data_IF_967461087777
#
_entry.id   IF_967461087777
#
_cell.length_a   1.000
_cell.length_b   1.000
_cell.length_c   1.000
_cell.angle_alpha   90.00
_cell.angle_beta   90.00
_cell.angle_gamma   90.00
#
_symmetry.space_group_name_H-M   'P 1'
#
loop_
_entity.id
_entity.type
_entity.pdbx_description
1 polymer ?
#
# COMPACT_ATOMS: atom_id res chain seq x y z
N UNK A 1 14.75 6.41 6.80
CA UNK A 1 13.62 6.93 7.18
C UNK A 1 13.10 8.00 7.25
N UNK A 2 11.80 8.53 7.30
CA UNK A 2 11.77 10.28 7.20
C UNK A 2 10.75 10.77 8.20
N UNK A 3 10.85 11.86 8.87
CA UNK A 3 9.97 12.11 9.91
C UNK A 3 10.00 13.76 9.92
N UNK A 4 9.21 14.29 10.52
CA UNK A 4 8.44 16.04 10.80
C UNK A 4 8.21 16.31 12.36
N UNK A 5 8.86 17.40 13.02
CA UNK A 5 8.05 17.93 13.72
C UNK A 5 6.80 19.24 13.15
N UNK A 6 6.20 18.98 12.40
CA UNK A 6 5.60 20.00 11.91
C UNK A 6 3.57 19.72 12.27
N UNK A 7 3.86 19.52 13.61
CA UNK A 7 2.35 19.09 13.69
C UNK A 7 2.10 18.01 13.34
N UNK A 8 2.67 16.52 13.08
CA UNK A 8 2.08 15.56 12.58
C UNK A 8 3.47 14.47 13.10
N UNK A 9 2.31 13.28 13.14
CA UNK A 9 2.72 12.35 14.12
C UNK A 9 3.58 10.96 13.00
N UNK A 10 3.70 11.46 11.83
CA UNK A 10 4.35 10.51 10.22
C UNK A 10 5.45 10.41 10.57
N UNK A 11 5.59 8.93 10.41
CA UNK A 11 7.74 8.32 10.64
C UNK A 11 6.60 7.67 9.97
N UNK A 12 7.71 7.67 8.51
CA UNK A 12 8.01 6.53 7.49
C UNK A 12 9.31 5.55 7.72
N UNK A 13 8.95 4.11 7.96
CA UNK A 13 10.31 3.46 7.46
C UNK A 13 10.15 2.66 6.13
N UNK A 14 10.49 2.91 5.40
CA UNK A 14 10.56 1.95 3.81
C UNK A 14 9.20 2.29 3.47
N UNK A 15 8.45 3.39 3.51
CA UNK A 15 7.02 3.80 2.80
C UNK A 15 6.33 3.64 3.98
N UNK A 16 6.30 3.05 4.89
CA UNK A 16 4.89 2.30 6.12
C UNK A 16 5.37 3.80 7.25
N UNK A 17 4.32 4.21 7.78
CA UNK A 17 3.96 4.72 8.79
C UNK A 17 4.10 3.98 9.54
N UNK A 18 4.63 4.39 10.68
CA UNK A 18 5.39 4.01 12.10
C UNK A 18 5.28 4.84 13.73
N UNK A 19 5.09 5.60 12.96
CA UNK A 19 4.98 7.13 14.21
C UNK A 19 3.68 7.18 14.66
N UNK A 20 4.12 7.13 16.25
CA UNK A 20 2.72 7.23 17.61
C UNK A 20 2.49 8.18 17.70
N UNK A 21 3.83 9.33 17.93
CA UNK A 21 4.20 10.38 18.54
C UNK A 21 4.56 11.63 17.48
N UNK A 22 4.62 12.97 17.78
CA UNK A 22 5.18 13.68 17.15
C UNK A 22 6.82 13.98 17.46
N UNK A 23 7.76 14.81 16.77
CA UNK A 23 9.16 14.67 16.94
C UNK A 23 9.26 15.62 18.64
N UNK A 24 10.69 15.81 19.05
CA UNK A 24 11.29 16.16 20.44
C UNK A 24 12.32 17.78 19.97
N UNK A 25 13.31 18.00 19.75
CA UNK A 25 14.15 18.97 19.67
C UNK A 25 14.39 19.54 18.47
N UNK A 26 13.99 20.39 17.46
CA UNK A 26 14.89 20.98 15.86
C UNK A 26 15.70 22.48 16.11
N UNK A 27 15.97 22.72 15.39
CA UNK A 27 16.97 23.75 15.22
C UNK A 27 18.22 23.36 15.98
N UNK A 28 18.52 22.15 15.55
CA UNK A 28 19.81 21.08 16.22
C UNK A 28 20.75 21.23 15.38
N UNK A 29 21.94 20.66 15.51
CA UNK A 29 23.18 19.90 14.33
C UNK A 29 23.03 18.37 14.28
N UNK A 30 22.79 18.46 12.89
CA UNK A 30 22.80 16.73 12.54
C UNK A 30 24.22 15.74 13.20
N UNK A 31 24.18 15.29 13.84
CA UNK A 31 25.18 14.37 14.13
C UNK A 31 25.12 12.79 14.04
N UNK A 32 26.25 12.11 13.48
CA UNK A 32 26.42 11.12 13.64
C UNK A 32 27.89 10.55 14.32
N UNK A 33 27.51 9.36 15.34
CA UNK A 33 28.42 9.27 16.34
C UNK A 33 29.17 10.62 16.72
N UNK A 34 28.12 11.70 17.08
CA UNK A 34 28.39 13.09 18.05
C UNK A 34 27.11 13.40 18.48
N UNK A 35 27.47 14.32 19.31
CA UNK A 35 26.79 15.14 20.28
C UNK A 35 26.42 14.98 21.62
N UNK A 36 25.72 15.36 22.52
CA UNK A 36 25.70 15.19 24.06
C UNK A 36 25.71 14.07 24.93
N UNK A 37 25.19 12.94 23.93
CA UNK A 37 25.15 11.39 24.63
C UNK A 37 26.12 10.74 24.45
N UNK A 38 27.46 11.44 23.66
CA UNK A 38 28.74 10.55 23.79
C UNK A 38 29.93 10.76 24.80
N UNK A 39 30.17 9.53 25.33
CA UNK A 39 30.46 8.48 24.10
C UNK A 39 29.80 7.44 24.35
N UNK A 40 28.21 7.31 25.29
CA UNK A 40 27.82 6.14 25.67
C UNK A 40 26.72 5.42 24.38
N UNK A 41 26.09 6.42 23.69
CA UNK A 41 25.21 6.04 22.36
C UNK A 41 26.03 5.89 20.93
N UNK A 42 26.77 5.12 20.28
CA UNK A 42 27.62 5.15 19.60
C UNK A 42 27.20 3.94 18.86
N UNK A 43 27.24 3.41 17.70
CA UNK A 43 27.14 2.57 16.62
C UNK A 43 27.70 2.84 15.68
N UNK A 44 28.13 1.08 14.89
CA UNK A 44 28.55 1.56 13.49
C UNK A 44 27.68 1.94 12.57
N UNK A 45 27.75 2.60 11.29
CA UNK A 45 26.97 2.90 10.85
C UNK A 45 26.73 3.28 9.48
N UNK A 46 26.55 2.64 8.28
CA UNK A 46 26.33 2.74 6.87
C UNK A 46 25.22 3.97 6.26
N UNK A 47 25.33 5.17 6.36
CA UNK A 47 24.16 6.40 5.55
C UNK A 47 24.58 6.20 4.18
N UNK A 48 23.20 5.95 3.01
CA UNK A 48 23.42 6.41 2.38
C UNK A 48 22.82 8.02 1.69
N UNK A 49 22.71 8.17 2.32
CA UNK A 49 21.16 9.90 1.48
C UNK A 49 20.59 10.28 2.80
N UNK A 50 20.62 11.56 2.76
CA UNK A 50 20.31 12.44 3.87
C UNK A 50 19.68 13.64 3.16
N UNK A 51 18.49 13.72 3.88
CA UNK A 51 17.71 15.07 2.84
C UNK A 51 17.19 15.50 3.80
N UNK A 52 16.92 17.03 4.11
CA UNK A 52 16.35 18.01 4.72
C UNK A 52 15.74 19.42 4.44
N UNK A 53 14.48 19.64 4.77
CA UNK A 53 13.93 20.81 4.36
C UNK A 53 13.51 21.63 5.76
N UNK A 54 13.64 22.86 5.39
CA UNK A 54 13.98 24.41 6.22
C UNK A 54 12.37 24.18 6.74
N UNK A 55 11.27 23.49 6.21
CA UNK A 55 10.22 23.39 6.78
C UNK A 55 9.30 22.04 6.80
N UNK A 56 8.36 22.25 7.63
CA UNK A 56 7.27 20.89 7.67
C UNK A 56 6.79 20.46 6.30
N UNK A 57 7.38 19.21 5.74
CA UNK A 57 6.90 18.67 4.44
C UNK A 57 5.02 18.00 5.26
N UNK A 58 4.50 18.01 3.63
CA UNK A 58 3.08 17.46 4.38
C UNK A 58 2.81 15.99 4.20
N UNK A 59 2.01 15.42 4.56
CA UNK A 59 2.15 14.06 4.29
C UNK A 59 2.52 13.76 2.69
N UNK A 60 1.89 14.13 1.60
CA UNK A 60 1.89 13.99 0.43
C UNK A 60 3.46 14.27 -0.15
N UNK A 61 4.22 14.93 0.47
CA UNK A 61 5.63 15.70 0.61
C UNK A 61 6.20 14.51 1.26
N UNK A 62 6.21 13.85 2.29
CA UNK A 62 6.27 12.79 2.80
C UNK A 62 6.69 11.56 2.45
N UNK A 63 5.57 11.08 2.05
CA UNK A 63 5.11 9.90 1.02
C UNK A 63 6.28 10.32 -0.13
N UNK A 64 6.07 11.01 -0.33
CA UNK A 64 7.05 11.15 -2.12
C UNK A 64 8.16 11.21 -1.91
N UNK A 65 8.94 11.94 -0.62
CA UNK A 65 10.47 11.83 0.02
C UNK A 65 10.87 10.58 0.09
N UNK A 66 9.54 9.47 0.92
CA UNK A 66 9.97 8.49 1.43
C UNK A 66 9.95 7.48 0.45
N UNK A 67 9.39 7.19 -0.50
CA UNK A 67 8.94 6.50 -2.15
C UNK A 67 10.09 6.76 -2.71
N UNK A 68 10.77 8.06 -2.59
CA UNK A 68 12.08 8.24 -3.40
C UNK A 68 13.08 7.58 -3.40
N UNK A 69 13.59 7.44 -2.00
CA UNK A 69 14.38 6.60 -0.99
C UNK A 69 14.26 5.50 -1.27
N UNK A 70 13.09 4.75 -1.29
CA UNK A 70 12.71 3.32 -1.57
C UNK A 70 12.92 3.21 -3.05
N UNK A 71 12.78 3.57 -4.03
CA UNK A 71 12.46 3.66 -4.93
C UNK A 71 13.57 3.03 -5.61
N UNK A 72 14.70 4.36 -5.23
CA UNK A 72 16.05 4.64 -5.67
C UNK A 72 17.18 3.54 -5.05
N UNK A 73 16.88 2.87 -3.78
CA UNK A 73 18.24 2.10 -3.19
C UNK A 73 17.21 0.73 -3.16
N UNK A 74 16.11 0.67 -3.22
CA UNK A 74 15.26 -0.79 -3.18
C UNK A 74 14.94 -1.37 -1.89
N UNK A 75 15.31 -0.64 -1.06
CA UNK A 75 14.87 -0.64 0.67
C UNK A 75 13.26 -0.84 1.19
N UNK A 76 12.28 -1.15 0.14
CA UNK A 76 10.84 -1.02 0.91
C UNK A 76 10.26 -1.62 -0.09
N UNK A 77 8.97 -2.43 -0.11
CA UNK A 77 7.76 -2.98 -0.30
C UNK A 77 7.80 -3.36 -1.73
N UNK A 78 8.81 -3.42 -2.45
CA UNK A 78 8.11 -3.89 -3.81
C UNK A 78 7.41 -5.20 -4.15
N UNK A 79 6.34 -5.20 -5.07
CA UNK A 79 6.13 -6.46 -5.44
C UNK A 79 6.90 -7.53 -6.30
N UNK A 80 7.01 -8.47 -6.51
CA UNK A 80 8.09 -9.29 -7.34
C UNK A 80 7.50 -10.16 -8.35
N UNK A 81 5.98 -10.13 -8.27
CA UNK A 81 5.34 -11.12 -9.95
C UNK A 81 4.57 -10.15 -10.56
N UNK A 82 4.02 -9.24 -10.02
CA UNK A 82 3.33 -8.07 -10.62
C UNK A 82 2.62 -6.64 -9.99
N UNK A 83 3.20 -6.19 -11.07
CA UNK A 83 2.73 -4.67 -10.62
C UNK A 83 2.17 -3.95 -11.74
N UNK A 84 0.61 -3.92 -12.22
CA UNK A 84 -0.29 -3.61 -12.96
C UNK A 84 -0.85 -1.86 -12.50
N UNK A 85 0.01 -0.59 -13.12
CA UNK A 85 0.13 0.52 -12.55
C UNK A 85 -1.04 1.34 -12.75
N UNK A 86 -1.65 2.38 -12.64
CA UNK A 86 -2.76 3.06 -13.11
C UNK A 86 -1.74 3.82 -13.98
N UNK A 87 -2.86 4.47 -15.23
CA UNK A 87 -2.88 5.60 -16.31
C UNK A 87 -1.61 4.65 -17.56
N UNK A 88 -1.66 3.37 -16.85
CA UNK A 88 -0.46 2.66 -17.63
C UNK A 88 -0.89 1.31 -19.02
N UNK A 89 -2.34 1.48 -18.56
CA UNK A 89 -3.11 0.65 -19.71
C UNK A 89 -2.93 1.07 -21.06
N UNK A 90 -3.03 0.38 -22.27
CA UNK A 90 -2.72 0.90 -23.74
C UNK A 90 -4.12 -0.29 -23.88
N UNK A 91 -5.30 0.74 -24.81
CA UNK A 91 -6.33 0.69 -25.16
C UNK A 91 -6.35 0.16 -26.67
N UNK A 92 -4.98 0.55 -27.49
CA UNK A 92 -4.98 0.31 -28.67
C UNK A 92 -4.00 -1.11 -28.83
N UNK A 93 -2.87 -1.40 -28.34
CA UNK A 93 -2.59 -3.17 -27.96
C UNK A 93 -3.48 -3.51 -27.13
N UNK A 94 -4.13 -3.46 -26.39
CA UNK A 94 -5.13 -4.29 -25.91
C UNK A 94 -3.90 -4.83 -25.01
N UNK A 95 -3.66 -3.81 -24.09
CA UNK A 95 -2.59 -4.42 -23.31
C UNK A 95 -2.58 -3.45 -21.70
N UNK A 96 -2.04 -4.53 -20.79
CA UNK A 96 -1.60 -3.17 -19.41
C UNK A 96 -0.28 -3.99 -19.15
N UNK A 97 1.06 -3.08 -19.15
CA UNK A 97 2.35 -3.40 -18.87
C UNK A 97 2.23 -4.06 -17.15
N UNK A 98 2.87 -5.11 -17.08
CA UNK A 98 3.85 -5.56 -15.79
C UNK A 98 5.08 -4.84 -15.41
N UNK A 99 4.80 -4.09 -14.60
CA UNK A 99 5.91 -3.64 -14.11
C UNK A 99 7.01 -4.21 -13.54
N UNK A 100 6.99 -5.24 -13.41
CA UNK A 100 7.52 -6.40 -12.94
C UNK A 100 8.72 -6.60 -13.80
N UNK A 101 10.23 -6.60 -13.39
CA UNK A 101 11.44 -7.57 -14.83
C UNK A 101 10.96 -8.68 -15.26
N UNK A 102 10.63 -8.50 -16.58
CA UNK A 102 10.76 -9.70 -17.13
C UNK A 102 8.99 -10.56 -17.04
N UNK A 103 8.20 -9.70 -16.23
CA UNK A 103 6.67 -10.12 -16.04
C UNK A 103 6.30 -9.65 -17.33
N UNK A 104 5.22 -10.45 -17.30
CA UNK A 104 4.27 -10.53 -19.12
C UNK A 104 3.05 -9.59 -18.11
N UNK A 105 2.83 -8.79 -19.41
CA UNK A 105 1.53 -7.51 -19.12
C UNK A 105 0.64 -8.91 -19.33
N UNK A 106 -0.59 -7.65 -18.65
CA UNK A 106 -2.25 -8.31 -18.95
C UNK A 106 -2.65 -8.12 -20.45
N UNK A 107 -3.45 -9.08 -20.96
CA UNK A 107 -3.80 -8.75 -22.48
C UNK A 107 -5.45 -8.31 -21.54
N UNK A 108 -6.10 -7.20 -22.77
CA UNK A 108 -7.57 -6.87 -22.45
C UNK A 108 -8.46 -7.54 -23.68
N UNK A 109 -9.15 -7.37 -23.43
CA UNK A 109 -10.53 -7.88 -24.95
C UNK A 109 -11.95 -7.20 -24.08
N UNK A 110 -12.39 -7.22 -25.53
CA UNK A 110 -13.75 -6.11 -25.58
C UNK A 110 -13.49 -4.82 -25.90
N UNK A 111 -14.55 -4.30 -25.98
CA UNK A 111 -14.91 -3.13 -26.91
C UNK A 111 -15.56 -1.98 -26.01
N UNK A 112 -15.95 -1.93 -24.91
CA UNK A 112 -16.52 -1.34 -23.34
C UNK A 112 -15.53 -0.66 -22.51
N UNK A 113 -13.88 -1.03 -22.88
CA UNK A 113 -13.10 -0.88 -22.25
C UNK A 113 -12.24 0.63 -22.59
N UNK A 114 -12.02 1.39 -21.10
CA UNK A 114 -12.03 2.98 -21.56
C UNK A 114 -11.13 3.07 -20.16
N UNK A 115 -10.14 4.41 -20.66
CA UNK A 115 -9.73 5.00 -19.24
C UNK A 115 -10.45 6.04 -19.37
N UNK A 116 -10.65 6.02 -17.35
CA UNK A 116 -10.94 7.05 -16.91
C UNK A 116 -9.95 7.72 -15.61
N UNK A 117 -10.23 8.98 -15.49
CA UNK A 117 -9.50 9.89 -14.57
C UNK A 117 -10.74 10.55 -13.85
N UNK A 118 -11.40 9.81 -12.78
CA UNK A 118 -12.56 10.56 -11.79
C UNK A 118 -12.08 11.01 -10.83
N UNK A 119 -12.61 11.80 -10.18
CA UNK A 119 -12.92 12.35 -8.96
C UNK A 119 -13.90 11.86 -7.95
N UNK A 120 -13.97 11.53 -6.55
CA UNK A 120 -14.99 11.18 -6.28
C UNK A 120 -15.40 9.34 -5.83
N UNK A 121 -15.89 9.08 -5.58
CA UNK A 121 -16.30 7.35 -5.22
C UNK A 121 -15.63 7.38 -4.00
N UNK A 122 -15.27 7.48 -2.81
CA UNK A 122 -14.84 7.60 -1.40
C UNK A 122 -13.23 7.65 -1.36
N UNK A 123 -12.66 8.82 -2.88
CA UNK A 123 -11.43 9.05 -2.54
C UNK A 123 -11.14 10.59 -2.47
N UNK A 124 -10.19 11.20 -2.23
CA UNK A 124 -10.17 12.87 -2.36
C UNK A 124 -9.37 13.47 -3.37
N UNK A 125 -8.90 12.81 -4.00
CA UNK A 125 -8.68 13.11 -5.42
C UNK A 125 -8.57 12.20 -6.42
N UNK A 126 -8.18 12.80 -7.68
CA UNK A 126 -8.68 11.99 -9.17
C UNK A 126 -7.82 11.05 -9.02
N UNK A 127 -8.83 9.68 -9.51
CA UNK A 127 -8.07 8.17 -9.72
C UNK A 127 -8.46 7.56 -11.07
N UNK A 128 -6.91 7.84 -11.79
CA UNK A 128 -6.62 6.68 -13.00
C UNK A 128 -6.64 5.49 -12.96
N UNK A 129 -7.66 5.30 -14.00
CA UNK A 129 -8.45 3.48 -13.91
C UNK A 129 -8.91 3.04 -15.24
N UNK A 130 -8.56 1.71 -15.48
CA UNK A 130 -9.40 1.01 -16.60
C UNK A 130 -10.68 0.76 -16.14
N UNK A 131 -11.75 1.19 -16.80
CA UNK A 131 -13.09 0.96 -17.02
C UNK A 131 -13.40 0.23 -17.64
N UNK A 132 -14.27 -0.64 -16.98
CA UNK A 132 -15.01 -2.03 -18.03
C UNK A 132 -16.41 -2.51 -18.01
N UNK A 133 -17.10 -3.24 -18.51
CA UNK A 133 -18.46 -3.63 -18.66
C UNK A 133 -18.52 -4.74 -18.47
N UNK A 134 -19.55 -5.58 -18.48
CA UNK A 134 -19.99 -7.19 -18.18
C UNK A 134 -19.50 -7.95 -19.34
N UNK A 135 -19.11 -7.20 -20.67
CA UNK A 135 -19.35 -7.98 -21.61
C UNK A 135 -17.32 -7.62 -21.93
N UNK A 136 -16.87 -6.69 -21.29
CA UNK A 136 -14.90 -6.73 -21.62
C UNK A 136 -14.59 -7.51 -20.65
N UNK A 137 -13.19 -8.15 -20.59
CA UNK A 137 -12.35 -8.92 -19.84
C UNK A 137 -10.92 -8.80 -20.07
N UNK A 138 -9.98 -9.04 -18.59
CA UNK A 138 -9.04 -9.14 -18.79
C UNK A 138 -8.45 -10.37 -18.54
N UNK A 139 -7.10 -10.91 -18.89
CA UNK A 139 -6.20 -11.80 -18.41
C UNK A 139 -5.29 -11.14 -18.05
N UNK A 140 -4.64 -11.46 -16.17
CA UNK A 140 -3.28 -11.06 -15.94
C UNK A 140 -2.14 -12.44 -16.12
N UNK A 141 -2.67 -13.50 -16.56
CA UNK A 141 -1.51 -14.44 -16.44
C UNK A 141 -1.79 -15.31 -15.18
N UNK A 142 -0.14 -16.27 -15.31
CA UNK A 142 -0.31 -17.04 -14.21
C UNK A 142 0.24 -15.84 -13.10
N UNK A 143 -0.36 -15.14 -12.37
CA UNK A 143 0.34 -14.13 -11.27
C UNK A 143 0.11 -14.55 -10.04
N UNK A 144 -1.09 -15.22 -9.78
CA UNK A 144 -1.56 -15.99 -8.48
C UNK A 144 -0.63 -17.55 -7.90
N UNK A 145 0.63 -17.26 -7.25
CA UNK A 145 1.59 -18.15 -7.16
C UNK A 145 0.83 -19.39 -6.04
N UNK A 146 1.27 -20.27 -5.67
CA UNK A 146 0.99 -21.36 -4.91
C UNK A 146 0.79 -20.62 -3.67
N UNK A 147 1.87 -19.78 -3.05
CA UNK A 147 2.25 -18.77 -2.41
C UNK A 147 1.45 -17.49 -2.31
N UNK A 148 0.79 -16.52 -2.06
CA UNK A 148 0.87 -15.64 -2.67
C UNK A 148 0.41 -14.29 -1.15
N UNK A 149 0.92 -13.20 -2.02
CA UNK A 149 -0.06 -12.10 -1.55
C UNK A 149 -0.52 -10.72 -2.52
N UNK A 150 -1.42 -10.41 -2.41
CA UNK A 150 -2.55 -9.24 -3.50
C UNK A 150 -2.71 -8.03 -2.64
N UNK A 151 -2.89 -6.98 -3.39
CA UNK A 151 -3.37 -6.04 -2.94
C UNK A 151 -3.85 -5.37 -4.40
N UNK A 152 -5.33 -4.91 -4.53
CA UNK A 152 -5.27 -4.01 -5.53
C UNK A 152 -6.69 -2.99 -5.18
N UNK A 153 -6.56 -2.20 -5.77
CA UNK A 153 -7.49 -0.60 -5.98
C UNK A 153 -8.77 -0.92 -6.70
N UNK A 154 -10.17 -0.63 -6.65
CA UNK A 154 -10.72 -1.57 -7.54
C UNK A 154 -12.72 -0.68 -6.81
N UNK A 155 -13.18 -0.49 -7.90
CA UNK A 155 -14.50 -0.11 -7.59
C UNK A 155 -15.26 -1.00 -8.44
N UNK A 156 -17.00 -1.07 -8.28
CA UNK A 156 -18.05 -1.24 -9.56
C UNK A 156 -18.09 -0.20 -10.36
N UNK A 157 -18.88 0.22 -11.39
CA UNK A 157 -19.22 1.27 -12.06
C UNK A 157 -20.18 1.47 -12.85
N UNK A 158 -21.18 0.78 -12.74
CA UNK A 158 -22.59 0.15 -13.59
C UNK A 158 -23.40 -0.84 -12.43
N UNK A 159 -23.95 -1.24 -13.20
CA UNK A 159 -25.48 -1.75 -12.46
C UNK A 159 -25.09 -3.64 -12.08
N UNK A 160 -23.56 -4.43 -12.85
CA UNK A 160 -23.66 -5.52 -12.52
C UNK A 160 -22.57 -5.57 -11.12
N UNK A 161 -22.89 -5.90 -9.91
CA UNK A 161 -22.14 -5.93 -8.96
C UNK A 161 -21.53 -7.43 -8.74
N UNK A 162 -21.53 -8.20 -9.48
CA UNK A 162 -20.41 -9.66 -9.18
C UNK A 162 -19.07 -9.42 -8.79
N UNK A 163 -18.49 -10.48 -9.49
CA UNK A 163 -16.90 -10.80 -9.11
C UNK A 163 -16.14 -9.76 -9.68
N UNK A 164 -15.33 -8.73 -9.78
CA UNK A 164 -14.25 -8.08 -10.34
C UNK A 164 -13.04 -8.76 -10.69
N UNK A 165 -12.05 -8.95 -9.92
CA UNK A 165 -11.05 -9.66 -9.61
C UNK A 165 -11.27 -11.10 -9.10
N UNK A 166 -11.49 -12.41 -9.85
CA UNK A 166 -11.57 -13.70 -10.34
C UNK A 166 -10.56 -14.65 -10.76
N UNK A 167 -10.41 -15.97 -10.32
CA UNK A 167 -9.42 -17.00 -10.45
C UNK A 167 -9.98 -17.82 -11.48
N UNK A 168 -9.12 -18.01 -12.92
CA UNK A 168 -9.33 -19.23 -13.46
C UNK A 168 -9.14 -20.16 -12.75
N UNK A 169 -9.84 -21.53 -12.75
CA UNK A 169 -9.11 -22.96 -12.02
C UNK A 169 -9.61 -22.92 -11.07
N UNK A 170 -10.25 -22.60 -10.14
CA UNK A 170 -10.46 -22.36 -8.90
C UNK A 170 -11.71 -21.40 -8.59
N UNK A 171 -12.89 -22.16 -7.92
CA UNK A 171 -12.89 -20.78 -7.46
C UNK A 171 -12.74 -19.70 -5.90
N UNK A 172 -12.19 -18.28 -6.92
CA UNK A 172 -11.04 -17.84 -5.96
C UNK A 172 -11.92 -16.29 -6.42
N UNK A 173 -11.79 -15.18 -5.57
CA UNK A 173 -12.43 -14.07 -5.82
C UNK A 173 -11.49 -13.03 -4.97
N UNK A 174 -11.23 -11.71 -4.99
CA UNK A 174 -10.25 -10.69 -4.67
C UNK A 174 -11.51 -9.60 -4.59
N UNK A 175 -11.50 -9.00 -3.33
CA UNK A 175 -12.20 -7.99 -3.05
C UNK A 175 -14.11 -8.09 -3.39
N UNK A 176 -14.20 -8.01 -4.41
CA UNK A 176 -15.58 -7.90 -4.39
C UNK A 176 -16.48 -8.71 -5.38
N UNK A 177 -17.83 -9.22 -4.55
CA UNK A 177 -18.96 -10.17 -4.87
C UNK A 177 -20.19 -9.50 -4.56
N UNK A 178 -20.67 -8.89 -5.38
CA UNK A 178 -22.41 -8.70 -4.68
C UNK A 178 -22.53 -7.34 -3.24
N UNK A 179 -21.73 -6.17 -3.44
CA UNK A 179 -21.68 -5.53 -2.43
C UNK A 179 -21.50 -3.80 -2.81
N UNK A 180 -23.07 -3.21 -2.77
CA UNK A 180 -22.61 -2.05 -3.52
C UNK A 180 -23.22 -0.81 -3.01
N UNK A 181 -21.04 -0.12 -2.63
CA UNK A 181 -21.25 1.22 -2.41
C UNK A 181 -20.32 1.89 -3.66
N UNK A 182 -19.89 1.68 -4.88
CA UNK A 182 -19.48 2.02 -5.93
C UNK A 182 -18.04 2.50 -5.45
N UNK A 183 -18.00 3.13 -4.13
CA UNK A 183 -16.58 3.40 -3.83
C UNK A 183 -15.46 2.81 -4.13
N UNK A 184 -14.51 3.21 -4.36
CA UNK A 184 -12.89 2.44 -4.15
C UNK A 184 -12.72 1.72 -3.13
N UNK A 185 -12.08 0.82 -3.28
CA UNK A 185 -11.90 -0.08 -2.10
C UNK A 185 -10.20 -0.71 -2.72
N UNK A 186 -9.26 -0.10 -1.60
CA UNK A 186 -8.48 -0.93 -1.32
C UNK A 186 -8.46 -2.25 -0.40
N UNK A 187 -8.16 -3.41 -1.65
CA UNK A 187 -7.99 -4.93 -0.95
C UNK A 187 -6.98 -5.47 -0.83
N UNK A 188 -6.54 -5.81 0.26
CA UNK A 188 -4.74 -6.63 0.33
C UNK A 188 -5.31 -8.05 1.27
N UNK A 189 -5.05 -9.06 0.40
CA UNK A 189 -4.85 -10.80 0.61
C UNK A 189 -4.00 -11.60 1.28
N UNK A 190 -3.56 -12.24 2.02
CA UNK A 190 -2.59 -13.35 1.62
C UNK A 190 -3.17 -14.74 2.18
N UNK A 191 -2.16 -16.09 1.29
CA UNK A 191 -2.89 -17.76 2.02
C UNK A 191 -1.64 -17.67 2.77
N UNK A 192 -0.30 -17.00 2.90
CA UNK A 192 0.95 -17.18 4.03
C UNK A 192 1.23 -16.34 4.50
N UNK A 193 1.70 -17.27 5.87
CA UNK A 193 2.60 -16.07 6.65
C UNK A 193 1.18 -15.53 7.90
N UNK A 194 -0.07 -14.79 7.30
CA UNK A 194 -1.13 -14.67 8.16
C UNK A 194 -2.16 -14.97 7.34
N UNK A 195 -3.71 -14.63 8.14
CA UNK A 195 -5.10 -14.79 7.96
C UNK A 195 -5.41 -13.24 7.52
N UNK A 196 -4.43 -12.45 7.28
CA UNK A 196 -4.94 -10.51 7.06
C UNK A 196 -5.84 -10.70 5.63
N UNK A 197 -7.14 -9.68 5.71
CA UNK A 197 -7.76 -9.44 4.54
C UNK A 197 -8.01 -8.17 4.68
N UNK A 198 -7.20 -7.34 4.61
CA UNK A 198 -7.59 -5.43 5.00
C UNK A 198 -8.05 -5.03 3.64
N UNK A 199 -9.22 -4.50 4.16
CA UNK A 199 -10.23 -3.16 3.79
C UNK A 199 -10.52 -2.69 4.09
N UNK A 200 -9.69 -1.49 2.92
CA UNK A 200 -9.70 -0.12 3.29
C UNK A 200 -8.41 0.41 4.35
N UNK A 201 -7.49 -0.29 4.72
CA UNK A 201 -6.54 -0.50 6.32
C UNK A 201 -7.03 -1.00 7.41
N UNK A 202 -8.77 -1.50 7.44
CA UNK A 202 -9.09 -2.34 8.33
C UNK A 202 -9.02 -3.97 8.29
N UNK A 203 -8.15 -4.15 9.12
CA UNK A 203 -8.51 -6.38 8.98
C UNK A 203 -10.06 -6.87 9.10
N UNK A 204 -10.53 -7.78 8.11
CA UNK A 204 -11.58 -8.29 7.92
C UNK A 204 -11.08 -10.07 8.02
N UNK A 205 -9.67 -10.39 7.63
CA UNK A 205 -9.49 -11.49 8.03
C UNK A 205 -10.24 -12.24 9.51
N UNK A 206 -10.88 -14.17 8.74
CA UNK A 206 -11.30 -14.53 9.45
C UNK A 206 -10.54 -16.66 9.49
N UNK A 207 -9.61 -16.51 8.35
CA UNK A 207 -9.47 -17.55 8.09
C UNK A 207 -8.02 -17.38 7.02
N UNK A 208 -7.14 -18.31 6.83
CA UNK A 208 -6.23 -18.23 5.94
C UNK A 208 -6.61 -17.96 4.56
N UNK A 209 -5.89 -17.40 3.63
CA UNK A 209 -6.43 -16.94 2.25
C UNK A 209 -6.72 -18.19 1.24
N UNK A 210 -7.20 -17.55 0.29
CA UNK A 210 -8.21 -18.64 -0.93
C UNK A 210 -6.91 -19.72 -1.55
N UNK A 211 -7.37 -20.84 -2.15
CA UNK A 211 -5.64 -21.70 -3.07
C UNK A 211 -4.85 -20.66 -3.85
N UNK A 212 -3.55 -20.73 -4.29
CA UNK A 212 -3.05 -20.44 -5.00
C UNK A 212 -2.96 -21.01 -6.41
N UNK A 213 -2.09 -20.68 -7.30
CA UNK A 213 -1.99 -21.22 -8.35
C UNK A 213 -2.78 -21.41 -9.64
N UNK A 214 -3.69 -20.48 -9.40
CA UNK A 214 -5.07 -19.64 -10.54
C UNK A 214 -4.34 -18.47 -11.58
N UNK A 215 -5.32 -18.63 -12.60
CA UNK A 215 -5.16 -17.15 -13.20
C UNK A 215 -5.53 -16.14 -12.51
N UNK A 216 -5.16 -14.82 -12.92
CA UNK A 216 -5.76 -13.83 -12.36
C UNK A 216 -6.85 -13.35 -13.67
N UNK A 217 -8.23 -12.99 -13.49
CA UNK A 217 -9.08 -13.07 -14.38
C UNK A 217 -9.93 -11.51 -14.03
N UNK A 218 -10.75 -10.70 -14.88
CA UNK A 218 -11.97 -9.95 -14.59
C UNK A 218 -12.40 -10.36 -15.94
N UNK A 219 -14.00 -10.99 -15.21
CA UNK A 219 -15.17 -11.20 -15.90
C UNK A 219 -14.94 -12.94 -17.32
N UNK A 220 -14.14 -13.22 -16.34
CA UNK A 220 -13.60 -14.83 -17.62
C UNK A 220 -13.31 -15.76 -15.82
N UNK A 221 -13.72 -17.23 -16.05
CA UNK A 221 -13.40 -18.30 -15.04
C UNK A 221 -13.98 -18.70 -15.05
N UNK A 222 -14.56 -19.65 -13.83
CA UNK A 222 -15.84 -20.81 -13.99
C UNK A 222 -17.14 -20.27 -13.41
N UNK A 223 -17.47 -19.05 -13.02
CA UNK A 223 -18.49 -18.07 -12.70
C UNK A 223 -18.57 -17.12 -13.51
N UNK A 224 -18.54 -17.27 -14.85
CA UNK A 224 -18.82 -16.11 -15.83
C UNK A 224 -19.81 -17.00 -17.24
N UNK A 225 -20.68 -15.65 -17.55
CA UNK A 225 -20.44 -14.72 -17.27
C UNK A 225 -21.76 -14.52 -16.12
N UNK A 226 -22.45 -14.53 -15.69
CA UNK A 226 -23.28 -14.77 -14.25
C UNK A 226 -23.07 -14.11 -13.34
N UNK A 227 -21.49 -14.14 -12.42
CA UNK A 227 -20.98 -13.02 -11.81
C UNK A 227 -19.94 -11.91 -12.43
N UNK A 228 -20.32 -11.66 -14.18
CA UNK A 228 -19.62 -10.19 -14.41
C UNK A 228 -20.23 -9.13 -14.01
N UNK A 229 -19.08 -8.29 -13.80
CA UNK A 229 -19.54 -6.97 -13.08
C UNK A 229 -19.24 -5.61 -13.85
N UNK A 230 -19.65 -4.47 -13.73
CA UNK A 230 -18.64 -3.69 -14.36
C UNK A 230 -18.30 -3.09 -13.52
N UNK A 231 -17.35 -2.70 -13.90
CA UNK A 231 -15.89 -2.74 -13.39
C UNK A 231 -15.21 -1.52 -13.52
N UNK A 232 -14.21 -0.71 -12.44
CA UNK A 232 -12.87 -0.01 -12.64
C UNK A 232 -11.91 -0.56 -12.01
N UNK A 233 -10.28 -0.78 -12.20
CA UNK A 233 -9.71 -0.80 -11.66
C UNK A 233 -7.86 -0.06 -11.99
N UNK A 234 -7.89 0.80 -10.56
CA UNK A 234 -6.65 1.71 -10.40
C UNK A 234 -5.13 0.98 -10.60
N UNK A 235 -4.74 -0.08 -9.93
CA UNK A 235 -4.09 -1.06 -9.58
C UNK A 235 -3.92 -2.18 -9.38
N UNK A 236 -3.38 -3.09 -9.19
CA UNK A 236 -2.69 -4.30 -9.17
C UNK A 236 -1.46 -4.74 -8.52
N UNK A 237 -0.83 -5.18 -7.67
CA UNK A 237 0.45 -5.89 -7.06
C UNK A 237 0.31 -6.71 -6.44
N UNK A 238 0.90 -7.71 -6.80
CA UNK A 238 1.08 -9.03 -6.57
C UNK A 238 2.53 -9.57 -6.12
N UNK A 239 2.94 -10.35 -4.46
CA UNK A 239 3.83 -11.20 -4.33
C UNK A 239 3.81 -12.64 -4.31
N UNK A 240 4.83 -13.38 -4.44
CA UNK A 240 4.51 -15.10 -4.66
C UNK A 240 4.88 -15.78 -3.18
N UNK A 241 4.70 -14.54 -2.28
CA UNK A 241 5.03 -15.01 -0.48
C UNK A 241 3.79 -14.19 0.50
N UNK A 242 4.05 -14.94 1.22
CA UNK A 242 3.18 -13.77 2.26
C UNK A 242 3.86 -12.82 2.84
N UNK A 243 3.33 -12.02 2.97
CA UNK A 243 3.76 -10.43 3.43
C UNK A 243 3.11 -10.50 5.11
N UNK A 244 4.70 -10.03 5.93
CA UNK A 244 3.94 -9.90 6.93
C UNK A 244 2.95 -8.84 7.62
N UNK A 245 2.56 -8.84 8.71
CA UNK A 245 1.42 -8.10 9.07
C UNK A 245 1.91 -6.12 8.86
N UNK A 246 3.20 -6.03 9.26
CA UNK A 246 3.69 -4.79 8.94
C UNK A 246 4.21 -4.64 7.68
N UNK A 247 4.51 -5.42 6.59
CA UNK A 247 4.42 -5.30 5.13
C UNK A 247 2.65 -5.00 4.89
N UNK A 248 2.22 -6.19 4.99
CA UNK A 248 1.00 -5.87 4.22
C UNK A 248 -0.20 -4.51 4.81
N UNK A 249 0.39 -4.37 5.93
CA UNK A 249 -0.33 -2.75 6.21
C UNK A 249 0.27 -1.61 5.38
N UNK A 250 1.68 -1.82 5.26
CA UNK A 250 2.68 -1.18 3.91
C UNK A 250 2.11 -0.55 3.01
N UNK A 251 2.11 -2.37 2.13
CA UNK A 251 0.98 -2.43 1.13
C UNK A 251 -0.19 -1.26 0.82
N UNK A 252 -0.98 -2.01 2.38
CA UNK A 252 -1.89 -1.08 2.05
C UNK A 252 -2.35 0.54 2.57
N UNK A 253 -1.56 0.84 2.97
CA UNK A 253 -1.34 2.32 3.12
C UNK A 253 -0.78 3.11 2.06
N UNK A 254 0.30 2.33 1.48
CA UNK A 254 0.66 3.16 -0.02
C UNK A 254 -0.53 3.11 -0.75
N UNK A 255 -1.19 1.98 -1.40
CA UNK A 255 -2.66 2.17 -1.90
C UNK A 255 -3.25 3.52 -1.47
N UNK A 256 -3.85 3.21 -0.54
CA UNK A 256 -4.78 4.39 -0.11
C UNK A 256 -4.19 5.78 0.22
N UNK A 257 -2.74 5.98 0.43
CA UNK A 257 -2.65 7.62 0.28
C UNK A 257 -2.12 7.59 -1.04
N UNK A 258 -2.04 6.81 -1.58
CA UNK A 258 -1.47 7.44 -3.50
C UNK A 258 -3.23 7.45 -4.16
N UNK A 259 -4.13 6.65 -3.80
CA UNK A 259 -5.59 7.10 -4.28
C UNK A 259 -5.72 8.30 -3.69
N UNK A 260 -5.67 8.61 -2.59
CA UNK A 260 -6.59 9.24 -1.63
C UNK A 260 -7.76 8.87 -1.08
N UNK A 261 -7.71 7.23 -0.62
CA UNK A 261 -8.97 6.70 -0.21
C UNK A 261 -8.74 6.95 1.24
N UNK A 262 -9.62 7.24 2.61
CA UNK A 262 -9.52 6.92 3.93
C UNK A 262 -8.88 5.51 4.11
N UNK A 263 -8.17 6.15 5.24
CA UNK A 263 -7.68 4.85 5.98
C UNK A 263 -9.06 4.69 7.25
N UNK A 264 -9.60 3.60 7.50
CA UNK A 264 -10.68 2.95 8.11
C UNK A 264 -9.95 2.87 9.82
N UNK A 265 -8.88 2.91 9.44
CA UNK A 265 -8.20 2.11 10.51
C UNK A 265 -7.99 3.11 11.45
N UNK A 266 -9.25 3.52 12.02
CA UNK A 266 -9.35 4.13 13.16
C UNK A 266 -10.78 4.72 13.03
N UNK A 267 -11.66 4.70 12.29
CA UNK A 267 -13.08 4.60 11.94
C UNK A 267 -14.23 3.78 12.68
N UNK A 268 -13.67 3.22 14.54
CA UNK A 268 -14.79 3.15 14.91
C UNK A 268 -15.40 4.41 15.11
N UNK A 269 -17.01 3.95 15.21
CA UNK A 269 -17.78 5.09 15.42
C UNK A 269 -17.41 6.09 17.04
N UNK A 270 -17.30 7.26 16.64
CA UNK A 270 -17.26 7.84 18.33
C UNK A 270 -18.43 7.86 18.71
N UNK A 271 -19.36 6.86 19.55
CA UNK A 271 -20.08 6.67 20.78
C UNK A 271 -19.56 7.25 21.52
N UNK A 272 -19.62 8.07 21.79
CA UNK A 272 -19.57 9.49 23.18
C UNK A 272 -19.29 8.64 24.47
N UNK A 273 -19.73 7.75 25.11
CA UNK A 273 -19.56 7.20 26.24
C UNK A 273 -18.85 5.70 26.24
N UNK A 274 -17.48 5.86 27.04
CA UNK A 274 -16.94 4.80 27.22
C UNK A 274 -15.66 5.39 28.09
N UNK A 275 -15.72 5.47 29.39
CA UNK A 275 -14.43 6.02 30.37
C UNK A 275 -13.94 4.92 30.95
N UNK A 276 -12.73 4.79 29.99
CA UNK A 276 -11.26 4.07 30.34
C UNK A 276 -9.82 4.65 30.14
N UNK A 277 -9.56 5.53 30.55
CA UNK A 277 -7.66 5.70 30.86
C UNK A 277 -6.92 4.41 31.56
N UNK A 278 -6.23 4.44 30.52
CA UNK A 278 -5.11 3.98 31.26
C UNK A 278 -3.98 4.01 29.80
N UNK A 279 -3.19 5.19 30.96
CA UNK A 279 -1.63 5.21 29.92
C UNK A 279 -0.65 3.93 30.39
N UNK A 280 0.35 3.58 29.57
CA UNK A 280 1.66 3.22 29.42
C UNK A 280 2.48 4.38 28.88
N UNK A 281 3.41 4.76 28.93
CA UNK A 281 4.06 5.65 28.54
C UNK A 281 5.54 4.52 27.71
N UNK A 282 5.66 4.52 26.29
CA UNK A 282 6.46 3.68 26.00
C UNK A 282 6.73 4.04 24.28
N UNK A 283 8.30 4.97 24.45
CA UNK A 283 8.47 5.24 23.30
C UNK A 283 9.31 3.81 22.98
N UNK A 284 9.68 3.81 21.43
CA UNK A 284 9.52 2.70 20.90
C UNK A 284 10.88 1.94 20.96
N UNK A 285 11.28 1.38 21.70
CA UNK A 285 12.64 1.03 22.40
C UNK A 285 12.63 -0.48 21.72
N UNK A 286 12.72 -0.18 20.37
CA UNK A 286 13.85 -1.11 19.61
C UNK A 286 15.18 -1.46 19.77
N UNK A 287 15.96 -2.88 19.99
CA UNK A 287 17.05 -2.87 20.31
C UNK A 287 18.30 -2.37 19.39
N UNK A 288 17.88 -1.32 18.21
CA UNK A 288 18.13 -0.05 17.37
C UNK A 288 17.82 0.96 17.65
N UNK A 289 18.67 1.81 18.61
CA UNK A 289 18.57 3.36 19.28
C UNK A 289 17.21 4.01 18.36
N UNK A 290 16.72 4.89 19.24
CA UNK A 290 15.68 5.91 18.96
C UNK A 290 16.92 6.85 18.81
N UNK A 291 17.42 6.93 17.34
CA UNK A 291 17.92 8.36 17.13
C UNK A 291 17.84 9.07 16.94
N UNK A 292 16.94 10.09 16.65
CA UNK A 292 16.37 11.41 17.08
C UNK A 292 15.25 11.85 16.86
N UNK A 293 14.74 13.08 17.32
CA UNK A 293 13.55 13.24 17.73
C UNK A 293 13.20 15.25 17.47
N UNK A 294 12.78 15.90 16.91
CA UNK A 294 12.30 17.20 16.68
C UNK A 294 11.41 18.31 17.12
N UNK A 295 11.44 19.28 17.62
CA UNK A 295 10.85 20.45 17.96
C UNK A 295 11.36 21.58 18.05
N UNK A 296 11.05 22.49 17.13
CA UNK A 296 11.57 24.16 16.42
C UNK A 296 10.98 24.70 15.90
N UNK A 297 12.01 25.46 14.96
CA UNK A 297 10.95 25.99 13.44
C UNK A 297 10.51 24.38 12.84
N UNK A 298 9.72 24.29 12.55
CA UNK A 298 9.21 23.24 11.67
C UNK A 298 9.75 22.98 10.58
N UNK A 299 10.36 21.17 10.06
CA UNK A 299 11.38 20.55 9.82
C UNK A 299 11.50 19.55 9.26
N UNK A 300 11.80 19.05 8.20
CA UNK A 300 11.71 17.38 7.96
C UNK A 300 12.94 17.08 7.81
N UNK A 301 12.87 15.87 8.01
CA UNK A 301 14.27 14.63 7.55
C UNK A 301 13.89 13.63 6.80
N UNK A 302 14.91 13.25 5.66
CA UNK A 302 14.57 11.89 5.40
C UNK A 302 15.86 10.90 5.12
N UNK A 303 16.32 9.83 5.43
CA UNK A 303 17.65 9.34 5.47
C UNK A 303 17.22 7.75 4.85
N UNK A 304 18.14 7.11 4.16
CA UNK A 304 18.41 5.54 4.13
C UNK A 304 19.84 5.30 4.85
N UNK A 305 19.52 3.98 5.80
CA UNK A 305 20.54 3.51 6.39
C UNK A 305 20.64 2.03 5.92
N UNK A 306 21.79 1.26 5.95
CA UNK A 306 21.90 0.38 6.24
C UNK A 306 22.49 -0.79 7.51
N UNK A 307 21.75 -1.31 7.43
CA UNK A 307 22.39 -2.13 8.94
C UNK A 307 22.94 -3.41 8.45
N UNK A 308 24.70 -3.60 8.53
CA UNK A 308 25.59 -4.84 8.04
C UNK A 308 24.64 -6.55 8.88
N UNK A 309 24.51 -7.16 8.16
CA UNK A 309 24.31 -8.14 9.12
C UNK A 309 25.38 -8.71 9.70
N UNK A 310 25.08 -9.39 10.82
CA UNK A 310 25.84 -10.52 11.31
C UNK A 310 27.02 -11.35 10.62
N UNK A 311 28.28 -11.63 10.53
CA UNK A 311 28.82 -12.37 9.59
C UNK A 311 28.83 -14.05 10.59
#
# INVERSE_FOLDING_TARGET
MCGTNAGSQLKLVNGVSKGTEDGGQGGVTLWVNGGNHMPGERSDFAVAEVMVWDRGLTSDEMYSASNYLVKKFGVGLQPNVAWFRSGTFDLVSKTWPNYIFGGIGATLSGTGLSEVTEYWHGANKEVAALKGTTSDSINFGDVIKTMFTICSVTRYTGGAFGRILNGEGADWLHGHHGWSTGDWVVMCGTNAGSQLKLVNGVDKGKANGGQGGVKLVVNRGSYMPQQSSDFAIAEVMVWDRGLTSEEMYGASDYLLHKFGIPNNKGSAKIDEDSPYQYGFAGALSSNQGDIFAAQGPPSTFCEVEFTEGQQ
#
